data_IF_811114211855
#
_entry.id   IF_811114211855
#
_cell.length_a   1.000
_cell.length_b   1.000
_cell.length_c   1.000
_cell.angle_alpha   90.00
_cell.angle_beta   90.00
_cell.angle_gamma   90.00
#
_symmetry.space_group_name_H-M   'P 1'
#
loop_
_entity.id
_entity.type
_entity.pdbx_description
1 polymer ?
#
# COMPACT_ATOMS: atom_id res chain seq x y z
N UNK A 1 -9.36 -54.68 49.45
CA UNK A 1 -8.39 -53.21 49.71
C UNK A 1 -7.28 -53.12 48.70
N UNK A 2 -6.79 -54.02 48.04
CA UNK A 2 -5.36 -53.86 47.34
C UNK A 2 -5.78 -53.34 45.83
N UNK A 3 -6.77 -53.59 45.28
CA UNK A 3 -7.39 -52.84 44.20
C UNK A 3 -8.06 -51.48 44.11
N UNK A 4 -8.22 -51.12 45.37
CA UNK A 4 -8.86 -49.21 45.71
C UNK A 4 -7.00 -48.53 45.78
N UNK A 5 -6.45 -49.33 46.24
CA UNK A 5 -5.04 -48.45 46.54
C UNK A 5 -4.00 -48.78 45.10
N UNK A 6 -4.57 -49.15 44.21
CA UNK A 6 -4.10 -49.16 42.66
C UNK A 6 -4.95 -48.50 41.75
N UNK A 7 -6.03 -48.02 41.84
CA UNK A 7 -6.59 -47.37 41.07
C UNK A 7 -6.80 -45.89 41.86
N UNK A 8 -6.39 -45.83 43.30
CA UNK A 8 -5.93 -44.55 43.93
C UNK A 8 -4.79 -43.90 43.05
N UNK A 9 -3.54 -44.55 43.73
CA UNK A 9 -1.58 -44.38 43.20
C UNK A 9 -2.32 -43.95 40.78
N UNK A 10 -2.70 -44.79 40.31
CA UNK A 10 -3.13 -44.67 38.78
C UNK A 10 -4.22 -42.88 38.96
N UNK A 11 -4.92 -42.91 39.52
CA UNK A 11 -5.60 -41.42 39.63
C UNK A 11 -4.63 -40.15 39.76
N UNK A 12 -3.79 -40.47 40.80
CA UNK A 12 -2.34 -39.83 41.08
C UNK A 12 -1.32 -39.00 40.31
N UNK A 13 -1.01 -40.69 39.72
CA UNK A 13 -0.19 -40.21 38.72
C UNK A 13 -0.48 -39.53 36.98
N UNK A 14 -1.90 -39.26 37.31
CA UNK A 14 -2.81 -39.58 36.22
C UNK A 14 -2.86 -37.64 36.00
N UNK A 15 -3.19 -37.36 37.61
CA UNK A 15 -3.17 -35.55 38.13
C UNK A 15 -2.09 -35.11 37.85
N UNK A 16 -0.78 -35.80 38.09
CA UNK A 16 0.51 -35.02 38.27
C UNK A 16 0.83 -34.99 36.80
N UNK A 17 0.40 -36.06 35.64
CA UNK A 17 0.98 -36.16 34.80
C UNK A 17 0.03 -34.26 33.89
N UNK A 18 -1.14 -34.64 34.26
CA UNK A 18 -1.93 -33.32 33.88
C UNK A 18 -0.80 -32.01 34.23
N UNK A 19 -1.02 -31.95 35.26
CA UNK A 19 -0.21 -30.89 36.16
C UNK A 19 0.70 -30.26 35.79
N UNK A 20 1.79 -31.50 35.22
CA UNK A 20 3.13 -31.27 34.43
C UNK A 20 2.92 -30.54 33.07
N UNK A 21 1.82 -31.38 32.50
CA UNK A 21 1.60 -30.67 31.04
C UNK A 21 1.10 -28.95 31.08
N UNK A 22 -0.14 -28.65 32.34
CA UNK A 22 -0.23 -27.64 32.08
C UNK A 22 0.51 -26.30 32.55
N UNK A 23 1.64 -27.10 33.61
CA UNK A 23 3.00 -26.20 33.81
C UNK A 23 3.53 -25.94 32.57
N UNK A 24 3.52 -27.05 31.56
CA UNK A 24 5.01 -26.96 30.62
C UNK A 24 4.01 -25.81 29.71
N UNK A 25 2.92 -26.08 29.89
CA UNK A 25 2.05 -24.80 28.85
C UNK A 25 2.06 -24.02 29.39
N UNK A 26 2.68 -22.95 30.98
CA UNK A 26 2.30 -21.59 31.34
C UNK A 26 3.74 -21.46 30.99
N UNK A 27 4.76 -22.21 31.92
CA UNK A 27 6.35 -21.82 30.82
C UNK A 27 6.95 -22.16 29.99
N UNK A 28 6.27 -22.26 28.63
CA UNK A 28 6.51 -22.58 27.38
C UNK A 28 6.59 -20.59 26.89
N UNK A 29 7.63 -20.55 26.87
CA UNK A 29 7.94 -19.14 26.61
C UNK A 29 6.85 -18.77 24.91
N UNK A 30 5.84 -18.13 25.19
CA UNK A 30 5.93 -17.29 23.91
C UNK A 30 6.47 -16.72 23.46
N UNK A 31 7.44 -16.95 22.29
CA UNK A 31 7.62 -15.99 21.52
C UNK A 31 7.06 -14.59 21.24
N UNK A 32 6.55 -13.30 21.55
CA UNK A 32 5.85 -12.52 21.14
C UNK A 32 5.99 -12.43 19.54
N UNK A 33 4.63 -12.79 19.13
CA UNK A 33 4.66 -12.22 17.64
C UNK A 33 4.63 -10.83 17.00
N UNK A 34 5.50 -11.23 15.83
CA UNK A 34 6.12 -9.83 15.31
C UNK A 34 4.70 -8.92 15.33
N UNK A 35 4.45 -7.65 15.52
CA UNK A 35 3.25 -6.92 14.81
C UNK A 35 3.68 -6.58 14.18
N UNK A 36 3.21 -6.37 12.70
CA UNK A 36 3.15 -5.78 11.63
C UNK A 36 2.26 -4.74 11.41
N UNK A 37 2.35 -3.80 11.41
CA UNK A 37 1.10 -2.50 10.96
C UNK A 37 1.20 -2.55 9.41
N UNK A 38 0.01 -2.22 8.48
CA UNK A 38 -0.32 -1.90 7.23
C UNK A 38 -1.05 -0.66 7.31
N UNK A 39 -0.31 0.46 6.58
CA UNK A 39 -1.23 1.94 6.12
C UNK A 39 -1.61 1.92 4.74
N UNK A 40 -2.51 2.19 4.85
CA UNK A 40 -2.81 2.29 3.07
C UNK A 40 -4.21 3.31 3.29
N UNK A 41 -4.42 4.18 2.06
CA UNK A 41 -4.83 5.31 2.08
C UNK A 41 -6.09 4.29 1.75
N UNK A 42 -7.39 4.87 2.65
CA UNK A 42 -8.66 4.33 2.22
C UNK A 42 -8.42 2.64 2.25
N UNK A 43 -8.17 2.61 3.49
CA UNK A 43 -7.83 0.87 3.70
C UNK A 43 -9.03 -0.15 3.50
N UNK A 44 -10.52 0.72 3.08
CA UNK A 44 -11.46 -0.47 3.21
C UNK A 44 -12.01 -0.11 1.75
N UNK A 45 -11.25 0.42 0.34
CA UNK A 45 -11.32 -0.08 -0.80
C UNK A 45 -11.02 -1.15 -1.14
N UNK A 46 -11.85 -1.57 -1.77
CA UNK A 46 -11.96 -3.07 -3.17
C UNK A 46 -9.91 -3.16 -3.38
N UNK A 47 -9.92 -2.24 -3.77
CA UNK A 47 -8.49 -2.12 -4.60
C UNK A 47 -7.49 -2.64 -3.71
N UNK A 48 -7.40 -2.37 -2.70
CA UNK A 48 -6.87 -3.73 -1.92
C UNK A 48 -6.81 -5.09 -1.20
N UNK A 49 -7.95 -5.73 -1.75
CA UNK A 49 -8.56 -7.03 -1.38
C UNK A 49 -7.65 -7.93 -1.43
N UNK A 50 -7.12 -8.23 -2.68
CA UNK A 50 -5.68 -8.99 -3.37
C UNK A 50 -4.56 -8.92 -2.34
N UNK A 51 -4.02 -7.71 -2.11
CA UNK A 51 -3.03 -7.17 -1.31
C UNK A 51 -3.09 -7.73 0.06
N UNK A 52 -4.35 -7.18 0.75
CA UNK A 52 -4.74 -7.83 2.00
C UNK A 52 -4.85 -8.82 2.64
N UNK A 53 -5.29 -9.97 1.55
CA UNK A 53 -6.00 -11.34 1.24
C UNK A 53 -4.10 -12.02 1.64
N UNK A 54 -3.55 -11.52 0.75
CA UNK A 54 -1.96 -12.16 0.23
C UNK A 54 -1.24 -12.06 2.20
N UNK A 55 -1.65 -10.76 2.49
CA UNK A 55 -0.86 -10.13 3.91
C UNK A 55 -1.22 -11.06 4.61
N UNK A 56 -2.72 -11.19 5.18
CA UNK A 56 -3.27 -12.18 6.07
C UNK A 56 -2.66 -13.94 5.92
N UNK A 57 -2.66 -14.02 4.68
CA UNK A 57 -2.14 -15.91 4.40
C UNK A 57 -0.84 -15.84 5.06
N UNK A 58 0.24 -14.48 4.23
CA UNK A 58 2.07 -14.38 4.58
C UNK A 58 1.48 -14.70 6.33
N UNK A 59 1.19 -13.43 6.68
CA UNK A 59 1.26 -13.67 8.10
C UNK A 59 1.19 -14.82 8.67
N UNK A 60 0.07 -14.89 8.35
CA UNK A 60 -0.47 -17.03 9.23
C UNK A 60 0.74 -17.42 9.19
N UNK A 61 1.00 -17.89 7.61
CA UNK A 61 2.30 -18.99 7.53
C UNK A 61 3.47 -18.58 7.99
N UNK A 62 4.02 -17.22 8.63
CA UNK A 62 5.21 -16.53 9.32
C UNK A 62 4.60 -16.43 10.56
N UNK A 63 3.53 -16.87 11.51
CA UNK A 63 3.65 -16.19 13.19
C UNK A 63 3.73 -15.01 13.34
N UNK A 64 3.31 -14.11 12.54
CA UNK A 64 2.83 -12.89 12.19
C UNK A 64 1.71 -11.86 12.73
N UNK A 65 1.77 -11.35 13.65
CA UNK A 65 0.38 -10.39 14.09
C UNK A 65 0.09 -9.74 13.04
N UNK A 66 -0.56 -9.48 12.13
CA UNK A 66 -0.46 -8.62 11.25
C UNK A 66 -1.66 -7.40 11.91
N UNK A 67 -1.56 -6.30 11.48
CA UNK A 67 -2.63 -5.02 11.80
C UNK A 67 -2.67 -4.15 10.78
N UNK A 68 -3.96 -4.30 9.86
CA UNK A 68 -4.70 -3.60 8.95
C UNK A 68 -5.09 -2.02 9.80
N UNK A 69 -4.29 -1.26 9.45
CA UNK A 69 -5.08 0.49 10.32
C UNK A 69 -6.22 0.77 9.46
N UNK A 70 -7.18 1.19 9.97
CA UNK A 70 -8.90 1.42 8.87
C UNK A 70 -8.49 2.99 9.22
N UNK A 71 -8.20 2.96 8.10
CA UNK A 71 -7.76 4.58 7.87
C UNK A 71 -8.67 5.19 6.74
N UNK A 72 -9.33 6.44 6.69
CA UNK A 72 -9.75 7.08 5.22
C UNK A 72 -8.89 7.07 4.23
N UNK A 73 -9.28 8.53 3.43
CA UNK A 73 -8.00 8.77 2.31
C UNK A 73 -6.93 9.51 3.19
N UNK A 74 -5.68 9.21 2.92
CA UNK A 74 -4.33 9.73 3.76
C UNK A 74 -4.05 10.53 2.70
N UNK A 75 -4.00 12.04 2.86
CA UNK A 75 -3.61 12.89 2.24
C UNK A 75 -2.40 14.04 2.06
N UNK A 76 -1.86 13.40 3.22
CA UNK A 76 -0.56 14.57 3.73
C UNK A 76 0.62 13.53 4.12
N UNK A 77 1.48 13.92 4.55
CA UNK A 77 2.47 13.25 5.54
C UNK A 77 2.18 13.05 7.01
N UNK A 78 1.33 14.11 7.46
CA UNK A 78 0.82 14.49 8.96
C UNK A 78 0.02 13.40 9.24
N UNK A 79 -1.28 13.67 8.15
CA UNK A 79 -2.21 12.30 8.62
C UNK A 79 -1.74 10.83 8.71
N UNK A 80 -0.48 10.18 7.84
CA UNK A 80 0.53 9.36 7.68
C UNK A 80 1.26 8.88 9.24
N UNK A 81 1.61 10.23 9.63
CA UNK A 81 2.51 10.62 10.69
C UNK A 81 1.71 10.05 12.01
N UNK A 82 0.86 10.55 11.75
CA UNK A 82 -0.17 10.34 13.02
C UNK A 82 -0.57 8.47 13.21
N UNK A 83 -0.76 8.04 12.02
CA UNK A 83 -0.97 6.95 12.07
C UNK A 83 -0.14 6.13 12.10
N UNK A 84 0.92 6.34 12.27
CA UNK A 84 2.46 6.02 12.42
C UNK A 84 2.45 5.85 13.91
N UNK A 85 2.43 7.09 14.55
CA UNK A 85 3.02 7.34 15.74
C UNK A 85 1.79 6.67 16.52
N UNK A 86 0.51 6.57 16.06
CA UNK A 86 -0.59 5.76 17.26
C UNK A 86 -0.13 4.13 17.05
N UNK A 87 0.33 3.25 16.27
CA UNK A 87 0.90 2.13 16.23
C UNK A 87 2.58 1.74 16.51
N UNK A 88 2.68 2.76 17.14
CA UNK A 88 4.22 2.73 17.46
C UNK A 88 3.90 2.80 18.99
N UNK A 89 3.13 3.49 19.42
CA UNK A 89 2.09 3.42 21.25
C UNK A 89 1.51 1.95 20.94
N UNK A 90 1.48 1.05 20.29
CA UNK A 90 0.51 0.20 20.29
C UNK A 90 1.36 -1.17 20.35
N UNK A 91 2.99 -0.90 20.71
CA UNK A 91 4.15 -1.75 20.29
C UNK A 91 4.50 -2.40 18.80
N UNK A 92 4.00 -1.92 17.88
CA UNK A 92 3.93 -2.32 16.28
C UNK A 92 5.67 -2.44 16.28
N UNK A 93 5.73 -3.77 15.78
CA UNK A 93 7.27 -3.83 15.66
C UNK A 93 8.07 -3.38 14.00
N UNK A 94 6.98 -3.15 12.83
CA UNK A 94 7.37 -2.89 11.66
C UNK A 94 5.76 -2.32 10.95
N UNK A 95 6.17 -1.84 9.60
CA UNK A 95 5.54 -1.40 9.07
C UNK A 95 5.42 -1.36 7.52
N UNK A 96 4.43 -1.83 6.79
CA UNK A 96 4.08 -1.94 5.41
C UNK A 96 2.94 -0.75 5.38
N UNK A 97 3.71 -0.05 4.21
CA UNK A 97 3.25 1.56 4.09
C UNK A 97 2.91 1.97 2.74
N UNK A 98 1.61 1.93 2.57
CA UNK A 98 1.43 2.89 0.68
C UNK A 98 1.85 4.27 1.10
N UNK A 99 2.34 4.81 0.64
CA UNK A 99 2.93 6.68 1.25
C UNK A 99 2.23 7.53 0.59
N UNK A 100 2.17 8.55 1.81
CA UNK A 100 1.41 9.60 1.48
C UNK A 100 1.89 10.16 0.40
N UNK A 101 0.90 11.42 -0.27
CA UNK A 101 1.33 12.18 -1.34
C UNK A 101 2.03 13.60 -0.90
N UNK A 102 3.03 14.18 -1.59
CA UNK A 102 3.52 15.07 -0.71
C UNK A 102 5.28 15.31 -0.82
N UNK A 103 6.11 15.81 -0.76
CA UNK A 103 7.40 16.09 -0.76
C UNK A 103 8.13 15.80 0.82
N UNK A 104 7.18 15.89 1.79
CA UNK A 104 7.42 15.67 2.99
C UNK A 104 7.29 14.26 3.50
N UNK A 105 6.87 13.26 2.59
CA UNK A 105 6.05 11.89 3.32
C UNK A 105 8.07 11.34 3.42
N UNK A 106 8.79 11.79 2.38
CA UNK A 106 10.44 11.20 2.64
C UNK A 106 10.64 11.42 3.62
N UNK A 107 10.74 12.72 4.30
CA UNK A 107 11.26 13.41 5.70
C UNK A 107 10.72 12.61 6.44
N UNK A 108 9.38 12.82 6.49
CA UNK A 108 8.93 12.49 7.92
C UNK A 108 9.44 10.42 7.67
N UNK A 109 9.69 9.88 6.49
CA UNK A 109 9.52 8.28 6.81
C UNK A 109 11.12 7.94 7.56
N UNK A 110 11.95 9.18 6.92
CA UNK A 110 13.42 8.81 7.31
C UNK A 110 13.67 9.45 8.35
N UNK A 111 12.68 9.74 9.74
CA UNK A 111 12.54 10.11 11.17
C UNK A 111 12.15 8.89 11.65
N UNK A 112 12.17 7.51 11.15
CA UNK A 112 11.34 6.33 11.73
C UNK A 112 12.60 6.08 12.37
N UNK A 113 13.64 6.35 12.64
CA UNK A 113 14.94 5.59 12.88
C UNK A 113 15.06 4.21 12.16
N UNK A 114 15.43 3.51 13.49
CA UNK A 114 15.70 2.11 13.60
C UNK A 114 14.10 1.01 13.33
N UNK A 115 12.79 1.75 13.00
CA UNK A 115 11.54 0.77 13.13
C UNK A 115 11.87 0.42 11.44
N UNK A 116 11.61 -1.13 11.39
CA UNK A 116 11.43 -1.21 9.64
C UNK A 116 10.60 -1.22 9.15
N UNK A 117 10.80 -0.65 7.74
CA UNK A 117 9.40 -0.66 7.03
C UNK A 117 9.82 -0.71 5.85
N UNK A 118 9.10 -1.49 4.71
CA UNK A 118 8.50 -1.18 3.21
C UNK A 118 7.81 -0.65 2.87
N UNK A 119 8.14 0.03 1.69
CA UNK A 119 7.02 0.66 1.02
C UNK A 119 6.18 -0.14 -0.21
N UNK A 120 5.17 0.16 -0.14
CA UNK A 120 4.23 -0.52 -1.35
C UNK A 120 3.50 0.06 -2.19
N UNK A 121 3.58 -0.16 -3.61
CA UNK A 121 2.59 0.65 -4.83
C UNK A 121 2.99 1.35 -5.08
N UNK A 122 3.82 2.54 -4.69
CA UNK A 122 4.78 3.73 -5.09
C UNK A 122 6.01 3.97 -4.22
N UNK A 123 6.78 4.36 -4.43
CA UNK A 123 7.97 5.23 -3.81
C UNK A 123 7.45 6.75 -2.93
N UNK A 124 7.84 6.68 -1.87
CA UNK A 124 7.45 8.11 -1.39
C UNK A 124 8.25 9.25 -2.28
N UNK A 125 7.53 10.08 -2.67
CA UNK A 125 7.59 11.12 -3.57
C UNK A 125 9.05 11.94 -3.20
N UNK A 126 9.84 12.45 -4.45
CA UNK A 126 10.77 13.24 -3.97
C UNK A 126 11.24 13.76 -5.28
N UNK A 127 11.45 15.11 -5.47
CA UNK A 127 12.37 15.73 -6.86
C UNK A 127 13.13 15.06 -7.10
N UNK A 128 14.20 14.74 -6.09
CA UNK A 128 15.60 14.37 -6.85
C UNK A 128 15.40 12.61 -7.50
N UNK A 129 13.88 12.18 -7.55
CA UNK A 129 14.39 10.79 -8.18
C UNK A 129 13.64 9.85 -6.81
N UNK A 130 14.81 8.56 -6.78
CA UNK A 130 14.11 7.67 -5.76
C UNK A 130 14.58 7.99 -4.15
N UNK A 131 13.88 7.33 -3.55
CA UNK A 131 13.87 8.03 -2.07
C UNK A 131 14.77 7.05 -1.24
N UNK A 132 15.50 5.85 -1.82
CA UNK A 132 16.08 5.09 -1.27
C UNK A 132 15.79 4.21 -0.59
N UNK A 133 14.76 4.16 0.25
CA UNK A 133 13.52 3.14 0.84
C UNK A 133 13.41 1.97 0.19
N UNK A 134 13.67 0.51 1.04
CA UNK A 134 12.97 -0.74 0.35
C UNK A 134 11.79 -0.82 -0.06
N UNK A 135 11.05 -0.45 -1.26
CA UNK A 135 9.99 -0.19 -2.19
C UNK A 135 9.36 -1.21 -3.11
N UNK A 136 8.50 -2.31 -2.88
CA UNK A 136 7.28 -3.19 -3.67
C UNK A 136 6.83 -2.32 -4.45
N UNK A 137 6.85 -2.00 -5.86
CA UNK A 137 6.01 -1.60 -6.75
C UNK A 137 6.09 -1.78 -8.26
N UNK A 138 4.87 -2.10 -8.89
CA UNK A 138 5.12 -1.84 -10.35
C UNK A 138 6.10 -0.84 -11.03
N UNK A 139 6.49 -0.72 -12.36
CA UNK A 139 6.99 -0.36 -12.87
C UNK A 139 5.60 0.63 -13.50
N UNK A 140 6.14 2.08 -13.07
CA UNK A 140 4.48 2.63 -12.91
C UNK A 140 5.05 3.85 -14.31
N UNK A 141 6.61 4.09 -14.51
CA UNK A 141 6.74 4.78 -16.05
C UNK A 141 6.24 3.49 -16.82
N UNK A 142 6.52 1.82 -17.15
CA UNK A 142 6.20 1.61 -18.46
C UNK A 142 5.14 1.47 -18.50
N UNK A 143 4.06 1.10 -17.52
CA UNK A 143 2.82 1.40 -17.21
C UNK A 143 1.70 2.62 -18.19
N UNK A 144 2.51 3.84 -18.08
CA UNK A 144 1.98 4.94 -18.38
C UNK A 144 2.57 4.67 -19.85
N UNK A 145 4.07 4.77 -20.00
CA UNK A 145 3.99 4.47 -21.77
C UNK A 145 3.56 3.20 -22.42
N UNK A 146 3.18 2.14 -22.01
CA UNK A 146 1.98 1.17 -22.66
C UNK A 146 1.23 1.42 -23.02
N UNK A 147 0.64 2.28 -22.01
CA UNK A 147 -0.80 3.18 -21.99
C UNK A 147 -1.09 3.78 -23.55
N UNK A 148 0.50 4.44 -23.56
CA UNK A 148 0.50 5.87 -24.14
C UNK A 148 0.77 5.22 -25.82
N UNK A 149 1.40 4.11 -25.75
CA UNK A 149 1.53 3.34 -27.05
C UNK A 149 0.61 2.12 -27.37
N UNK A 150 -0.02 2.06 -26.56
CA UNK A 150 -1.68 1.46 -27.24
C UNK A 150 -2.33 2.36 -27.81
N UNK A 151 -2.81 3.33 -27.13
CA UNK A 151 -3.66 4.98 -27.56
C UNK A 151 -3.11 4.94 -28.95
N UNK A 152 -1.92 5.16 -29.34
CA UNK A 152 -1.37 5.59 -30.69
C UNK A 152 -1.11 4.63 -31.81
N UNK A 153 -1.48 3.11 -31.55
CA UNK A 153 -1.32 1.92 -31.87
C UNK A 153 -3.02 1.53 -32.64
N UNK A 154 -3.77 2.20 -31.54
CA UNK A 154 -5.56 2.14 -31.96
C UNK A 154 -6.15 3.46 -32.83
N UNK A 155 -5.29 4.52 -32.94
CA UNK A 155 -5.31 5.00 -33.64
C UNK A 155 -4.96 5.17 -35.00
N UNK A 156 -6.14 5.84 -35.97
CA UNK A 156 -5.68 5.54 -37.29
C UNK A 156 -4.73 6.23 -37.87
N UNK A 157 -4.36 7.79 -37.39
CA UNK A 157 -3.17 8.55 -37.93
C UNK A 157 -2.16 8.48 -37.12
N UNK A 158 -2.15 7.69 -36.18
CA UNK A 158 -1.16 7.47 -35.02
C UNK A 158 -0.74 8.69 -34.03
N UNK A 159 -2.18 8.87 -33.75
CA UNK A 159 -2.33 10.43 -32.85
C UNK A 159 -1.81 11.84 -33.56
N UNK A 160 -1.75 11.79 -34.61
CA UNK A 160 -1.64 12.99 -35.42
C UNK A 160 -2.83 14.45 -35.62
N UNK A 161 -2.46 15.49 -34.60
CA UNK A 161 -3.39 16.10 -34.54
C UNK A 161 -4.30 15.82 -33.65
N UNK A 162 -4.79 14.98 -32.68
CA UNK A 162 -5.19 14.53 -31.40
C UNK A 162 -4.95 15.09 -30.54
N UNK A 163 -6.04 15.32 -29.61
CA UNK A 163 -5.47 16.12 -28.55
C UNK A 163 -6.16 14.97 -26.99
N UNK A 164 -5.24 15.01 -25.82
CA UNK A 164 -5.19 14.22 -24.84
C UNK A 164 -5.21 15.22 -23.32
N UNK A 165 -6.55 14.44 -22.86
CA UNK A 165 -6.61 15.18 -21.53
C UNK A 165 -6.34 13.93 -20.89
N UNK A 166 -5.53 14.01 -19.38
CA UNK A 166 -5.07 13.29 -18.51
C UNK A 166 -5.43 13.66 -17.05
N UNK A 167 -6.06 12.16 -16.43
CA UNK A 167 -6.58 12.44 -15.55
C UNK A 167 -5.58 11.25 -14.34
N UNK A 168 -4.79 12.03 -13.20
CA UNK A 168 -3.97 11.54 -12.28
C UNK A 168 -4.19 11.49 -10.94
N UNK A 169 -4.03 10.41 -10.35
CA UNK A 169 -4.43 10.55 -8.74
C UNK A 169 -3.29 11.92 -8.17
N UNK A 170 -2.88 12.20 -7.05
CA UNK A 170 -2.66 13.35 -6.36
C UNK A 170 -1.48 13.75 -6.96
N UNK A 171 -0.89 14.95 -7.72
CA UNK A 171 -0.06 14.95 -8.11
C UNK A 171 1.68 15.16 -7.86
N UNK A 172 1.55 15.00 -6.26
CA UNK A 172 2.93 14.79 -5.70
C UNK A 172 2.89 13.23 -4.91
N UNK A 173 3.02 12.27 -6.32
CA UNK A 173 2.94 10.66 -5.83
C UNK A 173 3.58 10.37 -6.88
N UNK A 174 4.90 9.32 -6.80
CA UNK A 174 5.82 8.71 -7.84
C UNK A 174 5.28 8.40 -8.37
N UNK A 175 3.90 7.63 -8.35
CA UNK A 175 2.67 6.73 -9.48
C UNK A 175 2.43 7.44 -10.31
N UNK A 176 2.30 8.86 -9.82
CA UNK A 176 1.06 9.83 -10.66
C UNK A 176 2.73 10.32 -11.86
N UNK A 177 3.14 10.97 -11.06
CA UNK A 177 4.70 11.28 -11.85
C UNK A 177 4.87 10.58 -12.71
N UNK A 178 5.39 9.31 -12.58
CA UNK A 178 6.01 8.26 -13.12
C UNK A 178 5.27 7.53 -14.03
N UNK A 179 4.34 7.51 -13.87
CA UNK A 179 3.34 7.31 -15.09
C UNK A 179 2.99 8.08 -15.89
N UNK A 180 2.52 9.64 -16.01
CA UNK A 180 2.52 10.74 -16.55
C UNK A 180 4.09 10.55 -17.45
N UNK A 181 4.87 10.56 -17.00
CA UNK A 181 6.26 10.90 -18.24
C UNK A 181 6.48 9.71 -19.08
N UNK A 182 6.23 8.51 -18.36
CA UNK A 182 6.39 7.12 -19.45
C UNK A 182 5.10 7.46 -20.67
N UNK A 183 3.55 8.08 -20.54
CA UNK A 183 3.01 7.99 -21.56
C UNK A 183 3.45 9.59 -22.14
N UNK A 184 4.18 10.36 -21.45
CA UNK A 184 4.26 12.02 -22.64
C UNK A 184 5.66 11.33 -23.47
N UNK A 185 6.53 10.30 -23.06
CA UNK A 185 7.30 9.71 -23.84
C UNK A 185 7.24 9.23 -24.98
N UNK A 186 5.82 7.85 -24.48
CA UNK A 186 5.46 7.35 -25.70
C UNK A 186 4.52 7.87 -26.85
N UNK A 187 4.24 8.97 -26.29
CA UNK A 187 2.88 10.06 -27.57
C UNK A 187 4.48 11.22 -27.99
N UNK A 188 5.16 11.37 -27.73
CA UNK A 188 6.29 12.39 -28.14
C UNK A 188 6.53 12.14 -29.92
N UNK A 189 6.76 13.15 -30.26
CA UNK A 189 7.07 13.30 -31.80
C UNK A 189 5.63 12.90 -32.50
N UNK A 190 4.89 12.61 -32.13
CA UNK A 190 3.23 11.77 -32.73
C UNK A 190 2.67 13.07 -33.37
N UNK A 191 3.28 14.61 -32.73
CA UNK A 191 2.09 15.84 -32.85
C UNK A 191 0.75 15.39 -32.15
N UNK A 192 0.77 15.00 -31.36
CA UNK A 192 -0.13 15.05 -30.46
C UNK A 192 -0.51 16.13 -29.41
N UNK A 193 -1.33 16.73 -28.90
CA UNK A 193 -1.40 17.81 -27.64
C UNK A 193 -2.01 17.07 -26.43
N UNK A 194 -1.29 17.34 -25.92
CA UNK A 194 -1.42 17.46 -23.94
C UNK A 194 -2.75 18.44 -24.01
N UNK A 195 -3.85 17.99 -23.86
CA UNK A 195 -4.84 19.67 -23.50
C UNK A 195 -4.84 19.66 -21.93
N UNK A 196 -4.51 19.03 -21.52
CA UNK A 196 -4.93 19.55 -20.24
C UNK A 196 -4.37 17.99 -19.22
N UNK A 197 -4.21 18.60 -17.50
CA UNK A 197 -3.69 17.58 -16.98
C UNK A 197 -4.39 17.86 -15.50
N UNK A 198 -5.34 16.83 -15.20
CA UNK A 198 -6.06 17.30 -14.18
C UNK A 198 -5.26 16.17 -13.02
N UNK A 199 -4.71 16.64 -11.85
CA UNK A 199 -4.61 15.48 -10.61
C UNK A 199 -5.54 15.86 -9.52
N UNK A 200 -6.02 14.82 -8.70
CA UNK A 200 -6.75 14.77 -7.68
C UNK A 200 -6.28 16.07 -6.60
N UNK A 201 -7.11 16.49 -6.45
CA UNK A 201 -7.53 17.44 -5.27
C UNK A 201 -8.82 17.48 -4.51
N UNK A 202 -8.61 16.79 -3.45
CA UNK A 202 -9.38 16.33 -2.94
C UNK A 202 -10.99 15.59 -3.47
N UNK A 203 -12.58 15.56 -2.89
CA UNK A 203 -12.85 14.62 -3.60
C UNK A 203 -13.95 15.35 -4.72
N UNK A 204 -13.33 15.46 -5.58
CA UNK A 204 -14.97 16.52 -6.60
C UNK A 204 -15.50 15.58 -7.65
N UNK A 205 -16.38 15.89 -7.78
CA UNK A 205 -16.89 14.70 -8.75
C UNK A 205 -16.78 14.68 -10.20
N UNK A 206 -15.90 13.88 -10.80
CA UNK A 206 -14.80 13.98 -11.47
C UNK A 206 -15.47 14.42 -12.88
N UNK A 207 -17.08 14.12 -13.32
CA UNK A 207 -17.97 14.77 -14.25
C UNK A 207 -17.68 16.38 -14.65
N UNK A 208 -18.07 16.90 -12.98
CA UNK A 208 -18.07 18.04 -13.50
C UNK A 208 -16.75 18.85 -13.66
N UNK A 209 -15.32 17.69 -13.26
CA UNK A 209 -14.39 18.70 -13.90
C UNK A 209 -14.04 18.58 -15.16
N UNK A 210 -14.46 17.48 -15.77
CA UNK A 210 -14.09 17.06 -17.38
C UNK A 210 -15.35 17.88 -18.32
N UNK A 211 -16.15 18.17 -17.91
CA UNK A 211 -17.24 19.66 -18.34
C UNK A 211 -16.46 20.86 -18.07
N UNK A 212 -15.81 21.23 -17.48
CA UNK A 212 -15.12 22.53 -17.39
C UNK A 212 -14.07 22.57 -18.19
N UNK A 213 -13.00 20.87 -17.78
CA UNK A 213 -11.54 21.41 -19.11
C UNK A 213 -11.77 20.99 -20.25
N UNK A 214 -12.96 20.65 -20.95
CA UNK A 214 -13.25 20.68 -22.57
C UNK A 214 -13.09 19.66 -22.78
N UNK A 215 -13.40 19.14 -24.08
CA UNK A 215 -13.64 18.18 -24.64
C UNK A 215 -12.53 17.70 -25.49
N UNK A 216 -11.87 16.48 -25.54
CA UNK A 216 -10.69 16.23 -26.27
C UNK A 216 -10.51 15.01 -26.78
N UNK A 217 -10.00 14.25 -27.74
CA UNK A 217 -10.16 12.84 -28.47
C UNK A 217 -10.33 11.80 -27.98
N UNK A 218 -8.86 12.16 -26.76
CA UNK A 218 -8.72 10.74 -25.94
C UNK A 218 -8.51 11.20 -24.38
N UNK A 219 -9.04 10.44 -23.76
CA UNK A 219 -9.35 10.93 -22.31
C UNK A 219 -8.40 9.76 -21.40
N UNK A 220 -7.15 10.06 -20.65
CA UNK A 220 -6.42 8.79 -19.89
C UNK A 220 -6.62 9.03 -18.38
N UNK A 221 -7.04 8.32 -18.49
CA UNK A 221 -7.21 7.80 -16.80
C UNK A 221 -6.56 7.24 -15.81
N UNK A 222 -5.39 7.82 -15.16
CA UNK A 222 -4.04 6.98 -14.58
C UNK A 222 -4.03 6.56 -13.22
N UNK A 223 -5.24 7.00 -12.42
CA UNK A 223 -5.81 6.02 -11.54
C UNK A 223 -6.95 5.59 -11.37
N UNK A 224 -6.56 4.67 -9.94
CA UNK A 224 -7.74 3.53 -10.36
C UNK A 224 -8.96 3.60 -9.39
N UNK A 225 -9.13 4.93 -8.94
CA UNK A 225 -10.20 5.17 -8.44
C UNK A 225 -11.69 5.40 -9.13
#
# INVERSE_FOLDING_TARGET
MKKSKITFLIAELFLVVIAGFFIHQIFREDVPQKRVAVILSNSGDKRWDGLINGLKQSANVNDVHLIICNTDDIESAQDEKELIDEQLENDVDAFIICPAPGEDTSDMLGQLGDVPFVLITQDAYSEDGASGFVTIKPDNYKIGYTLGEQIRANDADGLRGKSIGIITGYSQTEGSVSGKAGLMDAIEGTGCEVSWVYSRCGNPNICDIVDILGKVDYMVVMDTY
#
